data_IF_345112055431
#
_entry.id   IF_345112055431
#
_cell.length_a   1.000
_cell.length_b   1.000
_cell.length_c   1.000
_cell.angle_alpha   90.00
_cell.angle_beta   90.00
_cell.angle_gamma   90.00
#
_symmetry.space_group_name_H-M   'P 1'
#
loop_
_entity.id
_entity.type
_entity.pdbx_description
1 polymer ?
#
# COMPACT_ATOMS: atom_id res chain seq x y z
N UNK A 1 -34.72 27.29 -29.00
CA UNK A 1 -33.73 26.02 -28.48
C UNK A 1 -33.02 26.33 -27.86
N UNK A 2 -33.42 25.64 -26.44
CA UNK A 2 -32.82 25.46 -25.01
C UNK A 2 -31.55 25.10 -25.11
N UNK A 3 -30.76 25.60 -24.68
CA UNK A 3 -29.11 25.04 -24.75
C UNK A 3 -29.18 24.71 -22.97
N UNK A 4 -29.18 23.10 -22.74
CA UNK A 4 -28.89 22.03 -22.00
C UNK A 4 -27.16 22.55 -21.35
N UNK A 5 -27.18 23.39 -20.72
CA UNK A 5 -25.68 23.53 -19.79
C UNK A 5 -25.44 22.31 -19.22
N UNK A 6 -24.87 21.14 -19.80
CA UNK A 6 -23.93 20.05 -18.55
C UNK A 6 -23.23 20.76 -17.85
N UNK A 7 -23.52 20.84 -16.43
CA UNK A 7 -22.48 21.20 -15.47
C UNK A 7 -21.37 19.99 -15.10
N UNK A 8 -20.28 20.86 -15.53
CA UNK A 8 -19.02 19.17 -15.08
C UNK A 8 -19.59 18.78 -13.87
N UNK A 9 -19.72 17.33 -13.74
CA UNK A 9 -19.82 16.65 -12.75
C UNK A 9 -18.32 17.49 -11.55
N UNK A 10 -18.80 17.04 -10.70
CA UNK A 10 -17.65 17.69 -9.32
C UNK A 10 -16.80 16.38 -9.03
N UNK A 11 -15.61 16.50 -9.05
CA UNK A 11 -15.35 14.22 -9.39
C UNK A 11 -15.75 13.75 -7.51
N UNK A 12 -16.24 13.15 -7.85
CA UNK A 12 -16.82 12.30 -6.51
C UNK A 12 -15.80 12.18 -5.65
N UNK A 13 -15.54 12.08 -4.83
CA UNK A 13 -14.46 11.85 -3.90
C UNK A 13 -14.52 10.94 -3.08
N UNK A 14 -13.40 9.65 -2.55
CA UNK A 14 -13.69 8.76 -1.94
C UNK A 14 -14.76 8.82 -0.39
N UNK A 15 -14.36 10.29 -0.16
CA UNK A 15 -15.04 10.57 1.17
C UNK A 15 -16.88 10.92 0.69
N UNK A 16 -16.70 11.53 -0.49
CA UNK A 16 -18.01 12.17 -0.86
C UNK A 16 -19.13 10.74 -1.24
N UNK A 17 -18.45 10.14 -1.35
CA UNK A 17 -19.21 8.53 -1.90
C UNK A 17 -18.86 7.59 -0.43
N UNK A 18 -18.49 7.81 0.31
CA UNK A 18 -18.39 7.07 1.87
C UNK A 18 -19.47 7.66 2.80
N UNK A 19 -19.60 9.17 2.37
CA UNK A 19 -20.57 10.37 3.13
C UNK A 19 -22.36 9.76 2.40
N UNK A 20 -22.04 9.54 1.39
CA UNK A 20 -23.39 8.97 0.94
C UNK A 20 -23.95 8.15 1.46
N UNK A 21 -23.02 6.79 1.34
CA UNK A 21 -23.34 5.46 1.81
C UNK A 21 -23.50 5.89 3.33
N UNK A 22 -22.97 6.45 4.49
CA UNK A 22 -23.12 6.47 5.41
C UNK A 22 -24.90 7.22 5.64
N UNK A 23 -25.41 8.03 4.53
CA UNK A 23 -26.72 9.01 4.43
C UNK A 23 -27.68 7.62 4.38
N UNK A 24 -27.37 6.93 3.40
CA UNK A 24 -28.05 5.64 3.14
C UNK A 24 -28.57 4.94 4.26
N UNK A 25 -27.43 4.66 4.73
CA UNK A 25 -27.46 3.54 6.08
C UNK A 25 -28.53 3.68 7.02
N UNK A 26 -28.49 4.85 7.30
CA UNK A 26 -29.07 6.44 8.24
C UNK A 26 -30.51 6.29 7.77
N UNK A 27 -31.02 6.26 6.69
CA UNK A 27 -32.30 6.45 6.30
C UNK A 27 -32.82 4.86 6.43
N UNK A 28 -32.22 3.79 6.07
CA UNK A 28 -32.59 2.51 6.63
C UNK A 28 -32.45 2.08 7.71
N UNK A 29 -31.87 2.55 8.67
CA UNK A 29 -31.81 2.55 10.24
C UNK A 29 -33.43 3.35 10.52
N UNK A 30 -33.96 4.35 10.05
CA UNK A 30 -34.78 5.01 10.48
C UNK A 30 -35.64 4.50 9.72
N UNK A 31 -36.11 4.39 8.26
CA UNK A 31 -37.32 3.14 8.15
C UNK A 31 -37.39 2.21 9.21
N UNK A 32 -36.67 1.28 9.28
CA UNK A 32 -36.61 0.49 10.43
C UNK A 32 -37.94 0.61 11.55
N UNK A 33 -37.31 1.50 11.96
CA UNK A 33 -37.95 1.97 13.53
C UNK A 33 -39.57 2.67 12.81
N UNK A 34 -39.88 3.13 12.06
CA UNK A 34 -40.93 2.91 11.84
C UNK A 34 -42.06 2.21 11.11
N UNK A 35 -41.21 0.84 10.59
CA UNK A 35 -41.96 -0.29 9.90
C UNK A 35 -42.06 -1.32 10.82
N UNK A 36 -41.63 -1.48 12.14
CA UNK A 36 -41.63 -2.46 12.95
C UNK A 36 -43.98 -2.63 13.55
N UNK A 37 -43.64 -3.92 12.29
CA UNK A 37 -44.86 -4.51 11.49
C UNK A 37 -45.19 -6.39 12.67
N UNK A 38 -46.39 -6.40 12.51
CA UNK A 38 -46.23 -8.08 13.37
C UNK A 38 -46.71 -8.80 12.00
N UNK A 39 -45.57 -9.53 11.45
CA UNK A 39 -45.51 -10.12 10.60
C UNK A 39 -45.04 -11.64 11.49
N UNK A 40 -44.98 -12.97 11.07
CA UNK A 40 -44.56 -13.92 11.36
C UNK A 40 -42.83 -14.06 11.50
N UNK A 41 -41.96 -14.38 12.18
CA UNK A 41 -40.56 -14.16 12.22
C UNK A 41 -40.25 -15.11 11.20
N UNK A 42 -40.65 -16.62 10.58
CA UNK A 42 -40.72 -17.55 9.80
C UNK A 42 -40.75 -16.59 8.68
N UNK A 43 -41.52 -15.95 8.12
CA UNK A 43 -42.20 -15.32 6.98
C UNK A 43 -41.95 -13.38 6.70
N UNK A 44 -41.14 -13.14 7.08
CA UNK A 44 -40.77 -11.98 6.91
C UNK A 44 -41.22 -11.39 5.40
N UNK A 45 -42.02 -10.01 5.50
CA UNK A 45 -42.32 -9.43 3.57
C UNK A 45 -40.98 -8.87 2.87
N UNK A 46 -41.00 -9.86 1.92
CA UNK A 46 -40.52 -9.20 0.54
C UNK A 46 -39.02 -7.99 0.72
N UNK A 47 -40.01 -6.50 1.12
CA UNK A 47 -39.46 -5.30 1.46
C UNK A 47 -38.12 -5.49 2.58
N UNK A 48 -38.24 -6.01 3.55
CA UNK A 48 -37.33 -6.25 4.65
C UNK A 48 -36.24 -7.23 4.29
N UNK A 49 -36.74 -8.17 3.51
CA UNK A 49 -35.89 -8.98 3.19
C UNK A 49 -34.87 -7.99 2.03
N UNK A 50 -35.39 -6.74 1.18
CA UNK A 50 -34.65 -6.49 0.21
C UNK A 50 -33.95 -5.46 1.05
N UNK A 51 -34.32 -5.10 2.26
CA UNK A 51 -33.88 -3.70 3.19
C UNK A 51 -32.40 -3.91 3.82
N UNK A 52 -32.40 -5.52 4.40
CA UNK A 52 -31.35 -6.18 4.74
C UNK A 52 -30.44 -6.49 3.37
N UNK A 53 -30.68 -7.06 2.51
CA UNK A 53 -29.65 -7.20 1.53
C UNK A 53 -29.26 -5.79 0.92
N UNK A 54 -30.13 -4.58 1.07
CA UNK A 54 -29.32 -3.79 0.76
C UNK A 54 -28.94 -2.88 1.81
N UNK A 55 -28.91 -3.23 2.53
CA UNK A 55 -27.85 -2.80 4.28
C UNK A 55 -26.48 -3.72 4.47
N UNK A 56 -26.74 -4.46 3.77
CA UNK A 56 -25.07 -5.44 3.01
C UNK A 56 -24.16 -5.00 2.69
N UNK A 57 -25.17 -5.07 1.26
CA UNK A 57 -24.34 -4.40 -0.18
C UNK A 57 -23.63 -2.88 0.52
N UNK A 58 -24.92 -1.99 1.53
CA UNK A 58 -23.68 -0.80 1.28
C UNK A 58 -22.63 -0.48 2.23
N UNK A 59 -22.99 -1.98 3.21
CA UNK A 59 -21.74 -2.32 4.52
C UNK A 59 -20.19 -2.78 3.48
N UNK A 60 -20.60 -3.66 2.35
CA UNK A 60 -19.39 -3.94 1.67
C UNK A 60 -18.87 -3.38 1.10
N UNK A 61 -19.50 -2.25 0.45
CA UNK A 61 -19.45 -1.66 -0.72
C UNK A 61 -18.40 -0.41 0.25
N UNK A 62 -18.65 0.37 1.14
CA UNK A 62 -18.18 0.86 2.34
C UNK A 62 -16.28 0.07 2.59
N UNK A 63 -16.50 -1.09 2.66
CA UNK A 63 -15.41 -1.75 2.70
C UNK A 63 -14.19 -1.45 1.65
N UNK A 64 -15.28 -1.55 0.32
CA UNK A 64 -14.19 -1.86 -0.68
C UNK A 64 -13.58 -0.05 -0.78
N UNK A 65 -14.71 0.74 -0.55
CA UNK A 65 -14.31 2.50 -0.67
C UNK A 65 -12.87 2.58 0.20
N UNK A 66 -12.90 2.11 1.84
CA UNK A 66 -12.00 1.96 2.79
C UNK A 66 -10.87 1.36 2.46
N UNK A 67 -10.75 0.33 1.83
CA UNK A 67 -9.59 -0.66 0.86
C UNK A 67 -9.00 0.21 -0.41
N UNK A 68 -9.62 0.80 -0.77
CA UNK A 68 -9.37 1.55 -2.03
C UNK A 68 -8.42 3.20 -1.49
N UNK A 69 -9.02 3.86 -0.89
CA UNK A 69 -8.55 4.90 0.22
C UNK A 69 -7.20 4.71 0.54
N UNK A 70 -6.78 3.40 1.11
CA UNK A 70 -5.81 2.99 1.87
C UNK A 70 -4.97 2.91 0.68
N UNK A 71 -5.13 2.03 -0.29
CA UNK A 71 -4.13 1.69 -1.74
C UNK A 71 -3.60 2.74 -2.31
N UNK A 72 -4.77 4.24 -1.88
CA UNK A 72 -4.52 5.49 -2.82
C UNK A 72 -3.01 5.73 -2.13
N UNK A 73 -3.25 5.98 -0.42
CA UNK A 73 -2.28 6.60 0.09
C UNK A 73 -0.92 5.82 0.33
N UNK A 74 -1.30 4.55 -0.15
CA UNK A 74 0.05 3.94 0.03
C UNK A 74 0.92 3.93 -1.51
N UNK A 75 -0.01 4.49 -2.53
CA UNK A 75 0.50 4.83 -3.55
C UNK A 75 1.21 5.96 -4.21
N UNK A 76 0.49 6.61 -2.80
CA UNK A 76 1.04 8.31 -2.74
C UNK A 76 1.97 8.28 -2.03
N UNK A 77 2.32 7.61 -1.26
CA UNK A 77 3.15 7.70 -0.28
C UNK A 77 4.60 7.00 -0.59
N UNK A 78 4.80 6.03 -1.59
CA UNK A 78 5.87 5.53 -2.52
C UNK A 78 6.12 6.48 -3.05
N UNK A 79 4.99 6.93 -3.99
CA UNK A 79 5.82 7.82 -4.83
C UNK A 79 6.81 9.19 -4.25
N UNK A 80 5.97 9.82 -3.11
CA UNK A 80 6.57 10.65 -2.42
C UNK A 80 7.74 10.76 -1.92
N UNK A 81 7.80 9.45 -1.51
CA UNK A 81 9.17 9.14 -0.95
C UNK A 81 10.66 8.37 -1.40
N UNK A 82 9.99 7.95 -2.36
CA UNK A 82 11.09 7.36 -4.06
C UNK A 82 12.11 8.26 -4.17
N UNK A 83 11.72 10.11 -4.22
CA UNK A 83 12.82 10.98 -4.27
C UNK A 83 13.53 10.82 -3.44
N UNK A 84 12.90 11.16 -2.39
CA UNK A 84 14.07 11.08 -0.71
C UNK A 84 15.03 10.36 -0.43
N UNK A 85 14.25 8.73 -0.60
CA UNK A 85 15.37 7.96 -0.75
C UNK A 85 16.41 8.14 -2.27
N UNK A 86 16.17 8.63 -3.29
CA UNK A 86 16.93 8.24 -4.08
C UNK A 86 17.98 9.71 -4.32
N UNK A 87 17.47 10.48 -3.38
CA UNK A 87 18.49 11.56 -3.10
C UNK A 87 19.35 10.96 -1.84
N UNK A 88 18.92 10.26 -0.93
CA UNK A 88 19.36 9.87 0.07
C UNK A 88 20.52 8.57 -0.44
N UNK A 89 20.01 8.02 -1.21
CA UNK A 89 20.87 6.86 -2.24
C UNK A 89 22.22 7.55 -2.69
N UNK A 90 22.13 8.60 -3.13
CA UNK A 90 23.04 9.32 -4.00
C UNK A 90 24.49 10.07 -2.82
N UNK A 91 23.62 10.82 -1.94
CA UNK A 91 24.32 11.20 -0.65
C UNK A 91 25.42 9.71 -0.16
N UNK A 92 24.85 9.30 0.05
CA UNK A 92 25.11 7.79 0.53
C UNK A 92 26.50 7.55 -0.42
N UNK A 93 26.38 7.25 -1.02
CA UNK A 93 27.24 7.00 -2.26
C UNK A 93 28.65 7.85 -2.07
N UNK A 94 28.43 9.44 -2.42
CA UNK A 94 29.37 10.14 -2.39
C UNK A 94 29.73 9.75 -1.37
N UNK A 95 29.37 9.94 0.26
CA UNK A 95 30.42 9.67 1.50
C UNK A 95 30.95 7.98 1.15
N UNK A 96 30.83 7.30 0.78
CA UNK A 96 31.30 5.99 0.58
C UNK A 96 32.37 6.08 -0.29
N UNK A 97 32.38 7.19 -1.45
CA UNK A 97 33.24 7.23 -2.00
C UNK A 97 34.44 8.43 -1.62
N UNK A 98 34.10 9.60 -0.96
CA UNK A 98 35.10 10.07 -0.06
C UNK A 98 35.70 9.13 1.55
N UNK A 99 35.24 8.53 1.50
CA UNK A 99 35.80 7.61 2.96
C UNK A 99 36.55 6.66 1.78
N UNK A 100 36.30 5.71 1.02
CA UNK A 100 37.25 5.48 0.29
C UNK A 100 38.77 5.80 0.04
N UNK A 101 38.38 7.09 -0.44
CA UNK A 101 39.34 8.43 -1.16
C UNK A 101 40.14 8.28 0.34
N UNK A 102 39.87 8.66 1.63
CA UNK A 102 40.59 8.82 2.61
C UNK A 102 41.42 8.21 2.84
N UNK A 103 40.36 6.77 3.53
CA UNK A 103 41.35 5.82 3.30
C UNK A 103 42.65 5.37 2.46
N UNK A 104 42.37 5.01 0.95
CA UNK A 104 43.66 4.88 0.02
C UNK A 104 44.61 6.14 0.21
N UNK A 105 44.10 7.23 0.74
CA UNK A 105 45.46 8.69 1.19
C UNK A 105 46.32 8.46 2.42
N UNK A 106 45.09 7.56 3.45
CA UNK A 106 45.75 7.83 4.47
C UNK A 106 47.14 6.18 4.40
N UNK A 107 47.03 5.55 3.25
CA UNK A 107 47.63 4.31 3.11
C UNK A 107 46.87 2.63 3.82
N UNK A 108 45.57 2.96 4.31
CA UNK A 108 45.02 1.83 4.69
C UNK A 108 44.36 0.91 3.58
N UNK A 109 44.50 -0.08 3.59
CA UNK A 109 43.62 -0.64 2.65
C UNK A 109 42.48 -0.78 3.04
N UNK A 110 41.23 -0.19 2.18
CA UNK A 110 39.83 0.29 2.21
C UNK A 110 38.59 -1.48 2.76
N UNK A 111 39.22 -2.68 2.40
CA UNK A 111 38.92 -3.84 3.45
C UNK A 111 39.47 -4.30 4.80
N UNK A 112 40.60 -3.17 5.33
CA UNK A 112 40.52 -3.26 6.85
C UNK A 112 39.66 -2.94 7.66
N UNK A 113 38.19 -1.59 7.39
CA UNK A 113 38.01 -1.21 8.09
C UNK A 113 36.12 -1.50 7.52
N UNK A 114 36.03 -3.11 6.98
CA UNK A 114 34.82 -3.72 7.10
C UNK A 114 34.45 -4.23 7.96
N UNK A 115 35.17 -4.21 9.29
CA UNK A 115 34.43 -5.02 10.56
C UNK A 115 33.62 -4.13 11.35
N UNK A 116 32.39 -4.31 11.11
CA UNK A 116 31.43 -3.59 11.87
C UNK A 116 32.23 -3.47 13.41
N UNK A 117 31.96 -2.57 13.86
CA UNK A 117 32.35 -1.79 15.67
C UNK A 117 32.13 -3.33 16.24
N UNK A 118 32.83 -3.54 16.79
CA UNK A 118 32.40 -4.80 17.82
C UNK A 118 31.40 -4.23 18.70
N UNK A 119 29.91 -4.87 18.35
CA UNK A 119 28.55 -4.57 19.13
C UNK A 119 28.87 -5.19 20.90
N UNK A 120 28.45 -3.93 21.50
CA UNK A 120 29.23 -4.16 22.90
C UNK A 120 27.59 -4.67 23.18
N UNK A 121 28.07 -5.59 23.42
CA UNK A 121 26.98 -7.28 23.90
C UNK A 121 26.86 -6.60 25.14
N UNK A 122 26.14 -5.31 25.69
CA UNK A 122 25.94 -5.53 27.64
C UNK A 122 25.36 -6.76 27.91
N UNK A 123 26.62 -6.98 28.85
CA UNK A 123 26.20 -8.29 29.45
C UNK A 123 24.70 -8.96 30.02
N UNK A 124 24.42 -9.69 29.34
CA UNK A 124 23.84 -10.81 29.31
C UNK A 124 23.87 -12.54 29.64
N UNK A 125 24.06 -12.57 31.02
CA UNK A 125 24.12 -13.53 31.38
C UNK A 125 23.85 -15.05 30.73
N UNK A 126 24.51 -15.95 30.77
CA UNK A 126 24.34 -17.35 29.90
C UNK A 126 23.02 -17.30 29.02
N UNK A 127 22.87 -17.83 28.06
CA UNK A 127 21.98 -19.38 27.76
C UNK A 127 22.49 -19.51 26.88
N UNK A 128 22.92 -20.84 26.42
CA UNK A 128 23.28 -21.90 25.55
C UNK A 128 22.80 -21.90 24.53
N UNK A 129 22.01 -20.99 23.87
CA UNK A 129 21.41 -21.80 22.57
C UNK A 129 21.66 -21.08 21.39
N UNK A 130 22.06 -21.88 20.04
CA UNK A 130 22.98 -21.90 18.44
C UNK A 130 21.68 -20.52 17.76
N UNK A 131 22.32 -19.44 17.44
CA UNK A 131 21.85 -18.40 16.80
C UNK A 131 22.03 -18.70 15.37
N UNK A 132 21.01 -19.09 14.42
CA UNK A 132 20.97 -19.53 13.19
C UNK A 132 21.29 -17.58 12.89
N UNK A 133 22.39 -17.35 12.22
CA UNK A 133 23.20 -15.72 11.55
C UNK A 133 22.07 -15.14 10.27
N UNK A 134 20.89 -14.61 11.20
CA UNK A 134 19.91 -14.27 10.57
C UNK A 134 20.89 -13.05 9.41
N UNK A 135 21.28 -12.44 9.52
CA UNK A 135 22.28 -11.07 8.98
C UNK A 135 22.92 -11.24 7.61
N UNK A 136 23.76 -12.26 7.45
CA UNK A 136 24.46 -12.94 6.22
C UNK A 136 23.11 -13.16 5.12
N UNK A 137 22.02 -14.13 5.59
CA UNK A 137 20.96 -14.11 4.40
C UNK A 137 20.27 -13.05 4.18
N UNK A 138 20.61 -11.72 4.87
CA UNK A 138 19.69 -10.65 4.86
C UNK A 138 20.54 -10.21 3.72
N UNK A 139 22.29 -9.50 3.88
CA UNK A 139 22.99 -9.07 3.55
C UNK A 139 22.72 -9.58 1.98
N UNK A 140 23.27 -10.88 1.09
CA UNK A 140 23.53 -11.60 0.55
C UNK A 140 21.80 -11.55 -0.60
N UNK A 141 20.57 -11.48 0.39
CA UNK A 141 19.31 -11.56 -0.72
C UNK A 141 18.89 -9.89 -0.74
N UNK A 142 19.65 -8.49 -0.38
CA UNK A 142 19.88 -7.27 -1.13
C UNK A 142 20.90 -7.25 -2.02
N UNK A 143 22.17 -7.75 -2.15
CA UNK A 143 22.97 -7.63 -2.76
C UNK A 143 22.03 -8.50 -4.43
N UNK A 144 21.56 -10.09 -4.29
CA UNK A 144 20.61 -10.34 -5.02
C UNK A 144 19.74 -9.17 -6.06
N UNK A 145 18.75 -8.34 -4.83
CA UNK A 145 17.70 -7.48 -5.59
C UNK A 145 18.56 -6.77 -5.98
N UNK A 146 19.39 -6.05 -6.29
CA UNK A 146 19.84 -5.17 -6.61
C UNK A 146 20.58 -5.44 -8.40
N UNK A 147 20.85 -6.61 -8.16
CA UNK A 147 21.40 -7.78 -9.53
C UNK A 147 21.07 -8.27 -10.51
N UNK A 148 19.51 -8.30 -10.12
CA UNK A 148 18.21 -8.19 -11.15
C UNK A 148 17.09 -7.59 -10.97
N UNK A 149 16.93 -6.41 -11.70
CA UNK A 149 15.65 -5.42 -11.41
C UNK A 149 14.31 -6.51 -12.28
N UNK A 150 14.72 -7.61 -12.38
CA UNK A 150 13.52 -8.30 -13.35
C UNK A 150 13.32 -9.63 -12.82
N UNK A 151 13.20 -9.84 -11.60
CA UNK A 151 12.22 -11.66 -11.59
C UNK A 151 11.49 -11.34 -10.13
N UNK A 152 10.35 -10.75 -9.75
CA UNK A 152 9.21 -10.72 -8.88
C UNK A 152 8.47 -11.07 -9.01
N UNK A 153 7.47 -11.18 -10.92
CA UNK A 153 6.47 -11.25 -11.23
C UNK A 153 6.01 -11.95 -12.31
N UNK A 154 7.05 -12.93 -12.23
CA UNK A 154 6.70 -13.80 -14.03
C UNK A 154 6.25 -15.03 -13.47
N UNK A 155 6.10 -15.66 -12.36
CA UNK A 155 6.26 -17.41 -11.98
C UNK A 155 4.64 -17.75 -11.42
N UNK A 156 3.86 -16.74 -11.31
CA UNK A 156 2.31 -17.14 -10.87
C UNK A 156 1.40 -16.16 -11.23
N UNK A 157 0.71 -16.47 -12.36
CA UNK A 157 -0.30 -16.17 -12.99
C UNK A 157 -0.40 -16.69 -14.59
N UNK A 158 -1.26 -17.35 -14.51
CA UNK A 158 -1.30 -18.05 -15.95
C UNK A 158 -1.94 -17.08 -16.63
N UNK A 159 -1.74 -16.92 -17.75
CA UNK A 159 -2.45 -16.50 -19.48
C UNK A 159 -3.37 -15.41 -18.92
N UNK A 160 -3.08 -14.08 -18.95
CA UNK A 160 -4.22 -13.01 -19.30
C UNK A 160 -3.14 -12.31 -20.54
N UNK A 161 -3.84 -11.66 -21.25
CA UNK A 161 -4.15 -11.73 -22.86
C UNK A 161 -2.90 -10.39 -22.85
N UNK A 162 -2.20 -10.20 -23.46
CA UNK A 162 -1.37 -8.78 -24.32
C UNK A 162 -2.49 -8.22 -24.20
N UNK A 163 -2.34 -6.71 -23.66
CA UNK A 163 -3.37 -5.28 -24.10
C UNK A 163 -1.88 -4.74 -24.38
N UNK A 164 -1.93 -3.94 -26.29
CA UNK A 164 -0.58 -3.15 -26.33
C UNK A 164 -1.28 -1.99 -26.38
N UNK A 165 -1.18 -0.70 -25.24
CA UNK A 165 -1.22 0.47 -24.86
C UNK A 165 -0.14 1.26 -25.41
N UNK A 166 0.32 2.35 -26.00
CA UNK A 166 1.36 2.56 -25.83
C UNK A 166 1.24 4.01 -24.98
N UNK A 167 2.43 4.50 -24.01
CA UNK A 167 2.17 5.70 -23.60
C UNK A 167 3.00 6.90 -24.85
N UNK A 168 1.33 7.26 -25.46
CA UNK A 168 1.68 8.64 -25.47
C UNK A 168 -0.13 9.64 -25.57
N UNK A 169 -0.02 10.73 -25.24
CA UNK A 169 -1.14 11.52 -25.67
C UNK A 169 -2.11 11.41 -25.07
N UNK A 170 -2.58 11.74 -23.33
CA UNK A 170 -3.52 12.22 -23.39
C UNK A 170 -2.89 13.77 -22.05
N UNK A 171 -2.68 14.71 -22.27
CA UNK A 171 -3.00 15.89 -22.07
C UNK A 171 -3.14 16.97 -22.79
N UNK A 172 -4.46 17.24 -22.29
CA UNK A 172 -5.79 18.62 -23.04
C UNK A 172 -6.61 18.39 -22.80
#
# INVERSE_FOLDING_TARGET
MATLTVQPAHPITFDDEMMALALQLEEIDNQSTVQKGKYNVDSPPDTELAFAAFQKEIQMSMQILSDLKLAQSFAQAIVTDAQEIAESVQDESRAVGDRRLALQLSGQNPNDDIAPPPYDEGQSLGSDHGGIHMSGLYAEMQMQALREPSCFWEDEVGQLPMWPFPVEEAFL
#
